data_IF_153152681366
#
_entry.id   IF_153152681366
#
_cell.length_a   1.000
_cell.length_b   1.000
_cell.length_c   1.000
_cell.angle_alpha   90.00
_cell.angle_beta   90.00
_cell.angle_gamma   90.00
#
_symmetry.space_group_name_H-M   'P 1'
#
loop_
_entity.id
_entity.type
_entity.pdbx_description
1 polymer ?
#
# COMPACT_ATOMS: atom_id res chain seq x y z
N UNK A 1 12.84 -52.82 -38.67
CA UNK A 1 12.56 -51.28 -38.17
C UNK A 1 11.03 -51.46 -38.23
N UNK A 2 10.36 -51.28 -36.86
CA UNK A 2 9.34 -51.81 -36.93
C UNK A 2 8.27 -50.66 -37.34
N UNK A 3 7.02 -50.25 -37.48
CA UNK A 3 6.41 -50.06 -37.95
C UNK A 3 5.70 -48.58 -37.00
N UNK A 4 5.96 -48.79 -35.93
CA UNK A 4 6.27 -47.62 -35.10
C UNK A 4 7.31 -46.35 -35.09
N UNK A 5 8.47 -47.13 -36.02
CA UNK A 5 9.72 -46.06 -36.09
C UNK A 5 9.26 -44.72 -37.51
N UNK A 6 8.68 -45.26 -38.42
CA UNK A 6 7.86 -44.84 -39.49
C UNK A 6 6.66 -43.83 -39.39
N UNK A 7 6.05 -44.38 -38.36
CA UNK A 7 5.17 -42.89 -37.87
C UNK A 7 5.47 -41.64 -36.95
N UNK A 8 6.96 -42.05 -36.10
CA UNK A 8 7.10 -41.19 -35.38
C UNK A 8 8.04 -39.44 -36.41
N UNK A 9 8.37 -40.47 -37.11
CA UNK A 9 9.26 -39.64 -38.25
C UNK A 9 8.83 -38.41 -38.47
N UNK A 10 7.38 -38.60 -39.35
CA UNK A 10 6.61 -36.66 -39.68
C UNK A 10 5.97 -36.45 -38.81
N UNK A 11 5.81 -36.95 -37.16
CA UNK A 11 4.93 -35.84 -36.22
C UNK A 11 6.50 -35.19 -35.37
N UNK A 12 7.67 -35.62 -35.46
CA UNK A 12 8.66 -35.52 -34.91
C UNK A 12 8.95 -33.79 -35.59
N UNK A 13 9.19 -34.23 -37.07
CA UNK A 13 9.64 -33.09 -37.97
C UNK A 13 8.71 -31.72 -38.11
N UNK A 14 7.00 -31.87 -38.04
CA UNK A 14 6.02 -31.46 -37.76
C UNK A 14 5.81 -30.56 -36.37
N UNK A 15 6.57 -30.94 -35.48
CA UNK A 15 7.31 -30.36 -34.14
C UNK A 15 7.99 -29.04 -34.24
N UNK A 16 8.88 -30.10 -34.93
CA UNK A 16 10.13 -29.46 -35.26
C UNK A 16 9.66 -28.12 -35.97
N UNK A 17 9.33 -28.34 -37.31
CA UNK A 17 9.10 -27.02 -38.36
C UNK A 17 7.91 -25.98 -37.27
N UNK A 18 6.67 -26.32 -36.37
CA UNK A 18 6.45 -25.50 -35.66
C UNK A 18 6.85 -24.81 -34.91
N UNK A 19 8.17 -24.94 -34.24
CA UNK A 19 8.76 -23.89 -33.40
C UNK A 19 9.77 -22.98 -34.39
N UNK A 20 10.53 -23.93 -35.24
CA UNK A 20 11.28 -23.14 -36.21
C UNK A 20 10.07 -22.23 -36.66
N UNK A 21 8.67 -21.92 -37.69
CA UNK A 21 8.15 -21.12 -37.87
C UNK A 21 7.87 -20.15 -36.33
N UNK A 22 7.49 -20.27 -35.35
CA UNK A 22 7.09 -19.55 -34.04
C UNK A 22 8.22 -18.39 -34.40
N UNK A 23 9.93 -18.95 -34.24
CA UNK A 23 10.69 -18.13 -34.11
C UNK A 23 10.94 -17.36 -34.93
N UNK A 24 10.85 -17.42 -36.32
CA UNK A 24 10.91 -16.92 -37.21
C UNK A 24 9.60 -16.02 -37.70
N UNK A 25 8.83 -15.83 -36.88
CA UNK A 25 7.34 -15.01 -36.93
C UNK A 25 7.60 -14.37 -35.70
N UNK A 26 8.31 -14.26 -34.70
CA UNK A 26 8.45 -13.32 -33.51
C UNK A 26 9.48 -13.01 -33.91
N UNK A 27 10.71 -13.32 -34.80
CA UNK A 27 11.83 -12.64 -35.18
C UNK A 27 11.56 -11.17 -35.70
N UNK A 28 10.95 -11.74 -36.73
CA UNK A 28 9.86 -10.58 -38.03
C UNK A 28 9.22 -9.98 -37.76
N UNK A 29 8.55 -9.66 -36.56
CA UNK A 29 7.93 -8.84 -35.79
C UNK A 29 8.57 -7.92 -34.94
N UNK A 30 9.50 -8.42 -34.33
CA UNK A 30 10.32 -7.69 -33.77
C UNK A 30 11.28 -6.81 -34.61
N UNK A 31 11.37 -7.52 -36.04
CA UNK A 31 12.75 -6.40 -36.89
C UNK A 31 11.20 -5.69 -37.20
N UNK A 32 10.46 -5.84 -37.81
CA UNK A 32 9.31 -5.16 -38.21
C UNK A 32 8.24 -3.83 -37.08
N UNK A 33 8.82 -3.92 -36.08
CA UNK A 33 8.37 -3.22 -34.39
C UNK A 33 6.77 -3.27 -34.75
N UNK A 34 6.41 -4.95 -35.26
CA UNK A 34 4.97 -5.42 -34.70
C UNK A 34 4.44 -5.87 -33.85
N UNK A 35 4.43 -4.83 -33.17
CA UNK A 35 4.24 -5.26 -31.21
C UNK A 35 2.93 -5.81 -31.43
N UNK A 36 1.83 -5.64 -31.71
CA UNK A 36 0.80 -6.04 -31.54
C UNK A 36 1.05 -8.18 -31.39
N UNK A 37 1.69 -8.12 -32.60
CA UNK A 37 1.77 -9.49 -33.20
C UNK A 37 3.03 -10.14 -31.93
N UNK A 38 3.90 -9.51 -31.27
CA UNK A 38 4.77 -10.22 -30.30
C UNK A 38 3.99 -10.43 -29.25
N UNK A 39 2.91 -9.89 -28.85
CA UNK A 39 2.29 -10.08 -27.54
C UNK A 39 1.15 -10.97 -28.18
N UNK A 40 0.60 -11.13 -29.52
CA UNK A 40 -0.07 -12.30 -29.93
C UNK A 40 0.55 -14.13 -29.62
N UNK A 41 2.02 -13.58 -30.01
CA UNK A 41 2.93 -14.76 -30.15
C UNK A 41 3.65 -15.03 -28.87
N UNK A 42 3.45 -13.99 -27.72
CA UNK A 42 3.26 -14.92 -26.27
C UNK A 42 2.18 -15.27 -25.51
N UNK A 43 1.41 -14.68 -25.86
CA UNK A 43 -0.16 -15.45 -25.52
C UNK A 43 -1.13 -15.35 -26.37
N UNK A 44 -1.40 -16.01 -27.57
CA UNK A 44 -2.02 -16.31 -28.90
C UNK A 44 -3.33 -16.62 -28.40
N UNK A 45 -3.67 -17.38 -27.12
CA UNK A 45 -5.50 -17.95 -26.72
C UNK A 45 -6.03 -16.72 -26.07
N UNK A 46 -5.47 -15.65 -25.00
CA UNK A 46 -5.49 -14.23 -24.68
C UNK A 46 -6.27 -13.10 -25.74
N UNK A 47 -4.89 -13.37 -26.40
CA UNK A 47 -4.92 -12.42 -27.98
C UNK A 47 -6.44 -12.43 -28.37
N UNK A 48 -6.18 -13.79 -29.16
CA UNK A 48 -7.75 -13.92 -30.03
C UNK A 48 -8.73 -13.85 -29.05
N UNK A 49 -8.96 -14.30 -28.32
CA UNK A 49 -10.10 -14.40 -26.92
C UNK A 49 -10.64 -13.07 -26.82
N UNK A 50 -9.61 -11.99 -26.29
CA UNK A 50 -9.95 -10.83 -26.06
C UNK A 50 -10.11 -9.80 -26.76
N UNK A 51 -9.29 -9.43 -28.12
CA UNK A 51 -8.87 -8.44 -29.05
C UNK A 51 -9.60 -9.24 -30.19
N UNK A 52 -9.52 -10.36 -30.63
CA UNK A 52 -10.23 -10.97 -32.21
C UNK A 52 -11.40 -11.36 -31.67
N UNK A 53 -11.89 -11.74 -30.64
CA UNK A 53 -13.21 -12.01 -29.88
C UNK A 53 -13.83 -13.61 -30.54
N UNK A 54 -12.23 -14.62 -30.66
CA UNK A 54 -12.65 -15.84 -30.96
C UNK A 54 -12.98 -16.75 -30.05
N UNK A 55 -14.16 -16.76 -29.55
CA UNK A 55 -14.07 -17.85 -28.05
C UNK A 55 -13.45 -19.18 -28.14
N UNK A 56 -12.70 -19.58 -27.25
CA UNK A 56 -12.02 -20.78 -27.32
C UNK A 56 -10.71 -21.26 -28.56
N UNK A 57 -10.15 -20.26 -27.87
CA UNK A 57 -8.90 -20.04 -29.58
C UNK A 57 -7.75 -21.02 -29.06
N UNK A 58 -7.12 -21.40 -29.78
CA UNK A 58 -6.03 -22.35 -29.23
C UNK A 58 -4.94 -21.72 -28.76
N UNK A 59 -4.53 -22.13 -27.76
CA UNK A 59 -3.14 -21.86 -26.85
C UNK A 59 -1.54 -22.38 -27.47
N UNK A 60 -0.53 -21.20 -27.77
CA UNK A 60 0.37 -21.38 -27.94
C UNK A 60 1.53 -22.23 -26.73
N UNK A 61 1.10 -21.78 -25.81
CA UNK A 61 1.87 -21.80 -24.39
C UNK A 61 2.97 -22.55 -24.37
N UNK A 62 3.06 -23.78 -25.11
CA UNK A 62 4.23 -24.80 -25.37
C UNK A 62 5.70 -24.08 -26.47
N UNK A 63 5.15 -23.23 -27.18
CA UNK A 63 5.97 -22.75 -28.03
C UNK A 63 6.29 -21.66 -27.39
N UNK A 64 5.27 -20.60 -26.64
CA UNK A 64 5.72 -19.52 -26.11
C UNK A 64 6.99 -19.91 -25.20
N UNK A 65 6.82 -20.78 -24.52
CA UNK A 65 8.03 -21.47 -22.97
C UNK A 65 9.44 -21.52 -24.28
N UNK A 66 9.63 -21.61 -25.13
CA UNK A 66 11.08 -21.36 -25.69
C UNK A 66 11.45 -19.99 -25.97
N UNK A 67 11.06 -19.24 -25.75
CA UNK A 67 11.79 -17.56 -25.46
C UNK A 67 11.32 -17.16 -24.27
N UNK A 68 11.48 -17.84 -23.15
CA UNK A 68 11.39 -17.87 -21.40
C UNK A 68 12.71 -16.94 -21.27
N UNK A 69 13.74 -17.61 -21.71
CA UNK A 69 14.93 -17.44 -21.60
C UNK A 69 15.20 -15.89 -22.22
N UNK A 70 14.13 -15.24 -23.30
CA UNK A 70 14.96 -14.54 -23.27
C UNK A 70 13.69 -12.95 -22.94
N UNK A 71 13.02 -13.72 -22.42
CA UNK A 71 11.58 -12.39 -21.49
C UNK A 71 12.10 -11.12 -21.09
N UNK A 72 13.76 -11.10 -20.68
CA UNK A 72 13.63 -9.73 -19.97
C UNK A 72 14.44 -8.83 -21.24
N UNK A 73 14.60 -9.18 -22.63
CA UNK A 73 15.02 -8.45 -23.48
C UNK A 73 13.76 -7.89 -24.17
N UNK A 74 12.47 -9.09 -24.62
CA UNK A 74 11.36 -8.95 -24.66
C UNK A 74 10.38 -7.40 -24.21
N UNK A 75 10.55 -7.80 -23.03
CA UNK A 75 10.08 -6.60 -22.00
C UNK A 75 10.98 -5.34 -22.41
N UNK A 76 12.15 -5.50 -22.07
CA UNK A 76 12.89 -4.25 -22.65
C UNK A 76 12.78 -3.39 -24.15
N UNK A 77 12.55 -4.29 -24.98
CA UNK A 77 11.75 -3.79 -26.31
C UNK A 77 10.53 -3.28 -26.05
N UNK A 78 9.70 -3.98 -25.71
CA UNK A 78 7.98 -3.81 -25.48
C UNK A 78 8.05 -2.32 -24.15
N UNK A 79 8.39 -1.97 -23.50
CA UNK A 79 8.56 -1.29 -22.38
C UNK A 79 8.23 0.34 -22.35
N UNK A 80 9.34 0.57 -23.86
CA UNK A 80 8.80 2.80 -23.99
C UNK A 80 7.82 2.63 -24.74
N UNK A 81 6.94 2.00 -25.87
CA UNK A 81 6.02 2.43 -26.02
C UNK A 81 4.30 2.02 -25.35
N UNK A 82 4.70 1.16 -24.80
CA UNK A 82 3.58 0.46 -23.15
C UNK A 82 3.69 1.89 -22.41
N UNK A 83 5.05 2.28 -21.85
CA UNK A 83 4.91 3.66 -20.69
C UNK A 83 4.57 4.77 -21.11
N UNK A 84 4.97 4.88 -22.43
CA UNK A 84 4.55 6.29 -23.32
C UNK A 84 3.07 6.18 -23.79
N UNK A 85 1.94 4.94 -24.21
CA UNK A 85 0.87 5.11 -24.15
C UNK A 85 0.24 5.06 -22.56
N UNK A 86 0.46 5.06 -21.09
CA UNK A 86 0.45 4.58 -20.18
C UNK A 86 0.31 5.96 -19.53
N UNK A 87 1.53 6.89 -19.81
CA UNK A 87 1.64 8.04 -19.24
C UNK A 87 0.76 9.21 -20.17
N UNK A 88 0.17 8.83 -21.10
CA UNK A 88 -0.43 9.71 -21.64
C UNK A 88 -2.34 9.22 -21.69
N UNK A 89 -2.79 8.00 -20.92
CA UNK A 89 -3.86 7.67 -20.43
C UNK A 89 -4.32 7.75 -19.15
N UNK A 90 -3.01 7.75 -18.10
CA UNK A 90 -3.16 7.94 -16.93
C UNK A 90 -1.77 8.67 -16.35
N UNK A 91 -2.07 10.48 -16.85
CA UNK A 91 -1.06 10.78 -16.55
C UNK A 91 -0.68 11.67 -15.15
N UNK A 92 -1.23 10.66 -13.83
CA UNK A 92 -0.51 10.95 -12.69
C UNK A 92 -0.07 9.93 -12.12
N UNK A 93 0.27 8.90 -12.91
CA UNK A 93 0.62 7.95 -12.58
C UNK A 93 2.52 7.81 -12.80
N UNK A 94 3.35 7.02 -11.96
CA UNK A 94 4.89 6.87 -12.09
C UNK A 94 5.13 4.96 -12.44
N UNK A 95 6.18 5.13 -13.16
CA UNK A 95 6.26 4.11 -12.99
C UNK A 95 7.54 3.89 -12.95
N UNK A 96 8.47 3.29 -12.54
CA UNK A 96 9.86 2.90 -11.72
C UNK A 96 9.90 1.49 -12.08
N UNK A 97 11.12 1.19 -12.71
CA UNK A 97 11.47 -0.02 -13.66
C UNK A 97 12.12 -0.94 -12.00
N UNK A 98 11.76 -2.03 -11.78
CA UNK A 98 12.17 -2.76 -10.45
C UNK A 98 13.83 -3.34 -11.09
N UNK A 99 14.88 -3.59 -10.57
CA UNK A 99 16.31 -3.60 -10.77
C UNK A 99 16.44 -5.05 -10.68
N UNK A 100 16.71 -5.72 -11.99
CA UNK A 100 17.23 -6.97 -12.03
C UNK A 100 15.63 -7.37 -12.60
N UNK A 101 14.78 -6.76 -13.29
CA UNK A 101 13.35 -7.44 -13.28
C UNK A 101 12.13 -6.59 -14.25
N UNK A 102 13.57 -6.81 -15.77
CA UNK A 102 12.79 -5.37 -16.61
C UNK A 102 11.36 -5.56 -17.20
N UNK A 103 10.63 -7.14 -16.63
CA UNK A 103 9.13 -6.84 -17.20
C UNK A 103 8.46 -6.72 -16.65
N UNK A 104 8.82 -6.05 -15.08
CA UNK A 104 7.99 -5.43 -13.41
C UNK A 104 8.21 -4.35 -13.38
N UNK A 105 7.14 -2.89 -13.43
CA UNK A 105 7.26 -2.28 -12.78
C UNK A 105 6.64 -1.54 -11.85
N UNK A 106 7.23 -0.84 -10.77
CA UNK A 106 6.42 -0.32 -9.58
C UNK A 106 5.88 0.86 -9.93
N UNK A 107 4.17 0.79 -9.83
CA UNK A 107 3.41 2.08 -10.29
C UNK A 107 2.68 3.08 -9.07
N UNK A 108 3.00 4.14 -9.37
CA UNK A 108 2.70 4.72 -7.91
C UNK A 108 1.63 5.72 -8.17
N UNK A 109 0.86 6.83 -7.61
CA UNK A 109 0.20 7.84 -7.46
C UNK A 109 1.19 9.35 -7.44
N UNK A 110 1.24 9.71 -8.56
CA UNK A 110 2.34 11.57 -7.93
C UNK A 110 3.21 11.16 -8.06
N UNK A 111 3.77 12.17 -8.16
CA UNK A 111 5.49 12.63 -7.59
C UNK A 111 5.75 13.24 -5.97
N UNK A 112 4.76 13.03 -5.16
CA UNK A 112 4.84 14.23 -4.05
C UNK A 112 5.56 12.86 -2.87
N UNK A 113 6.15 13.63 -1.84
CA UNK A 113 6.80 13.23 -1.26
C UNK A 113 5.89 12.48 0.21
N UNK A 114 6.47 11.01 0.06
CA UNK A 114 5.39 9.60 0.54
C UNK A 114 4.56 9.37 -0.64
N UNK A 115 4.47 9.34 -1.84
CA UNK A 115 3.99 8.91 -2.84
C UNK A 115 3.68 7.20 -2.57
N UNK A 116 2.39 6.64 -2.10
CA UNK A 116 2.26 5.20 -2.53
C UNK A 116 1.99 4.30 -3.53
N UNK A 117 2.98 3.23 -3.41
CA UNK A 117 2.74 2.42 -4.73
C UNK A 117 1.62 1.86 -4.75
N UNK A 118 0.51 2.06 -5.82
CA UNK A 118 -0.43 1.34 -6.04
C UNK A 118 -0.44 0.34 -6.53
N UNK A 119 0.19 -0.81 -6.93
CA UNK A 119 0.61 -1.68 -7.78
C UNK A 119 1.79 -2.18 -8.51
N UNK A 120 1.29 -2.73 -9.41
CA UNK A 120 2.89 -3.42 -10.59
C UNK A 120 2.40 -4.12 -11.77
N UNK A 121 2.91 -3.21 -12.72
CA UNK A 121 2.75 -3.63 -14.23
C UNK A 121 3.89 -4.52 -14.98
N UNK A 122 3.04 -5.41 -15.10
CA UNK A 122 3.54 -6.26 -15.90
C UNK A 122 3.53 -5.98 -17.51
N UNK A 123 4.64 -5.81 -17.73
CA UNK A 123 5.09 -5.48 -19.88
C UNK A 123 4.53 -6.94 -20.75
N UNK A 124 4.75 -7.86 -20.11
CA UNK A 124 4.45 -8.81 -21.38
C UNK A 124 3.21 -9.66 -21.08
N UNK A 125 2.70 -9.26 -19.88
CA UNK A 125 0.93 -9.67 -19.40
C UNK A 125 0.42 -8.47 -20.11
N UNK A 126 0.80 -7.25 -20.22
CA UNK A 126 -0.05 -6.35 -20.32
C UNK A 126 -1.06 -5.70 -18.88
N UNK A 127 -0.56 -6.45 -18.07
CA UNK A 127 -1.50 -6.15 -16.36
C UNK A 127 -0.83 -5.40 -15.80
N UNK A 128 -1.83 -4.41 -14.97
CA UNK A 128 -1.92 -3.42 -13.91
C UNK A 128 -2.56 -3.80 -13.06
N UNK A 129 -1.49 -4.94 -12.33
CA UNK A 129 -1.94 -5.49 -10.46
C UNK A 129 -1.90 -4.04 -9.94
N UNK A 130 -3.30 -4.12 -9.11
CA UNK A 130 -3.50 -2.63 -7.98
C UNK A 130 -4.14 -3.73 -6.74
N UNK A 131 -3.58 -2.89 -5.96
CA UNK A 131 -3.14 -3.10 -4.30
C UNK A 131 -5.04 -2.98 -3.81
N UNK A 132 -5.52 -3.88 -3.89
CA UNK A 132 -7.31 -3.56 -3.51
C UNK A 132 -7.62 -3.12 -2.47
N UNK A 133 -6.66 -3.08 -1.64
CA UNK A 133 -7.14 -2.52 -0.21
C UNK A 133 -6.86 -1.02 -0.27
N UNK A 134 -6.29 -0.67 -1.19
CA UNK A 134 -5.62 0.88 -1.53
C UNK A 134 -6.65 1.39 -2.47
N UNK A 135 -7.06 0.57 -3.26
CA UNK A 135 -8.75 0.65 -4.04
C UNK A 135 -9.82 0.84 -3.19
N UNK A 136 -10.05 -0.04 -2.50
CA UNK A 136 -10.72 0.48 -1.73
C UNK A 136 -11.25 1.25 -0.64
N UNK A 137 -9.49 1.74 0.04
CA UNK A 137 -9.74 3.11 0.81
C UNK A 137 -10.31 4.29 0.06
N UNK A 138 -9.56 3.61 -1.16
CA UNK A 138 -9.81 5.31 -1.70
C UNK A 138 -11.12 5.70 -2.56
N UNK A 139 -11.95 4.16 -2.83
CA UNK A 139 -13.12 4.55 -2.97
C UNK A 139 -14.28 4.66 -1.42
N UNK A 140 -13.94 4.52 -0.60
CA UNK A 140 -14.88 4.85 0.92
C UNK A 140 -14.22 6.03 1.34
N UNK A 141 -12.83 7.14 1.09
CA UNK A 141 -13.04 8.58 1.20
C UNK A 141 -13.67 9.13 0.30
N UNK A 142 -13.63 8.59 -0.94
CA UNK A 142 -15.03 9.25 -1.98
C UNK A 142 -16.20 9.55 -1.67
N UNK A 143 -16.76 8.72 -1.14
CA UNK A 143 -18.12 8.50 -0.50
C UNK A 143 -17.46 9.35 0.84
N UNK A 144 -17.31 10.17 1.45
CA UNK A 144 -17.26 11.03 2.41
C UNK A 144 -17.56 12.24 2.15
N UNK A 145 -18.71 13.06 2.89
CA UNK A 145 -18.80 13.91 2.85
C UNK A 145 -17.41 15.26 2.68
N UNK A 146 -17.90 16.19 1.93
CA UNK A 146 -16.70 16.95 1.78
C UNK A 146 -16.41 17.59 3.35
N UNK A 147 -14.83 17.92 3.99
CA UNK A 147 -14.33 17.83 5.25
C UNK A 147 -14.74 16.63 6.31
N UNK A 148 -14.56 15.72 5.64
CA UNK A 148 -14.74 14.59 6.62
C UNK A 148 -13.22 13.48 6.39
N UNK A 149 -12.89 12.98 7.15
CA UNK A 149 -11.96 12.24 6.57
C UNK A 149 -11.97 10.93 7.57
N UNK A 150 -11.32 9.94 6.69
CA UNK A 150 -11.75 8.57 7.48
C UNK A 150 -10.94 8.49 8.99
N UNK A 151 -10.00 8.64 9.25
CA UNK A 151 -9.62 9.28 10.73
C UNK A 151 -10.07 9.59 11.19
N UNK A 152 -11.02 10.67 11.28
CA UNK A 152 -11.44 11.68 11.97
C UNK A 152 -12.05 11.33 13.35
N UNK A 153 -12.97 10.09 13.64
CA UNK A 153 -12.74 9.38 14.83
C UNK A 153 -11.84 8.90 15.64
N UNK A 154 -10.80 8.32 14.81
CA UNK A 154 -9.30 7.61 15.74
C UNK A 154 -9.00 9.46 15.91
N UNK A 155 -9.10 10.25 15.33
CA UNK A 155 -7.87 11.21 16.03
C UNK A 155 -8.65 12.18 17.11
N UNK A 156 -9.98 12.21 16.89
CA UNK A 156 -10.95 12.79 18.49
C UNK A 156 -10.83 11.53 19.34
N UNK A 157 -10.74 10.24 19.46
CA UNK A 157 -10.48 9.87 20.46
C UNK A 157 -8.94 9.74 21.05
N UNK A 158 -8.34 9.54 20.50
CA UNK A 158 -6.76 10.13 20.57
C UNK A 158 -6.30 11.57 21.30
N UNK A 159 -6.95 12.38 21.41
CA UNK A 159 -7.46 13.95 21.42
C UNK A 159 -7.74 13.79 22.70
N UNK A 160 -9.21 13.14 22.49
CA UNK A 160 -9.48 12.87 24.54
C UNK A 160 -8.66 12.24 25.37
N UNK A 161 -7.90 11.42 24.79
CA UNK A 161 -7.07 10.45 25.97
C UNK A 161 -5.88 11.41 26.07
N UNK A 162 -5.39 12.31 25.35
CA UNK A 162 -4.28 13.39 25.15
C UNK A 162 -4.84 14.76 26.16
N UNK A 163 -5.76 14.80 26.36
CA UNK A 163 -6.44 15.70 27.17
C UNK A 163 -5.99 15.27 28.60
N UNK A 164 -7.13 14.18 28.87
CA UNK A 164 -6.79 13.63 30.07
C UNK A 164 -5.19 13.59 30.52
N UNK A 165 -4.27 12.96 29.80
CA UNK A 165 -2.90 13.06 30.01
C UNK A 165 -2.20 13.97 30.10
N UNK A 166 -2.20 15.21 29.62
CA UNK A 166 -2.17 16.65 30.05
C UNK A 166 -2.71 17.16 31.54
N UNK A 167 -4.09 16.87 31.36
CA UNK A 167 -4.41 16.98 32.80
C UNK A 167 -3.64 16.56 33.99
N UNK A 168 -3.36 15.19 33.75
CA UNK A 168 -2.50 14.45 34.67
C UNK A 168 -1.15 15.11 35.21
N UNK A 169 -0.43 16.25 33.93
CA UNK A 169 0.75 16.15 34.09
C UNK A 169 0.52 17.47 34.73
N UNK A 170 -0.51 18.45 33.84
CA UNK A 170 -0.87 19.97 34.96
C UNK A 170 -0.90 19.91 36.43
N UNK A 171 -1.74 18.97 36.92
CA UNK A 171 -1.80 18.30 38.18
C UNK A 171 -0.45 17.88 39.44
N UNK A 172 0.63 17.94 38.47
CA UNK A 172 2.02 17.61 39.00
C UNK A 172 2.75 18.43 39.60
N UNK A 173 2.58 19.97 39.73
CA UNK A 173 3.15 20.88 40.96
C UNK A 173 1.78 20.76 41.84
N UNK A 174 0.50 20.36 41.91
CA UNK A 174 -0.21 20.48 42.93
C UNK A 174 0.74 19.12 43.60
N UNK A 175 0.52 17.81 43.19
CA UNK A 175 1.26 16.69 43.86
C UNK A 175 2.06 17.15 44.66
N UNK A 176 3.44 17.59 44.16
CA UNK A 176 4.20 17.83 44.46
C UNK A 176 4.10 18.72 46.20
N UNK A 177 3.15 19.58 46.51
CA UNK A 177 2.96 20.35 47.02
C UNK A 177 2.16 19.88 48.05
N UNK A 178 1.17 18.92 47.69
CA UNK A 178 0.22 18.20 48.90
C UNK A 178 1.10 17.09 49.44
N UNK A 179 2.45 16.34 48.93
CA UNK A 179 3.55 15.00 49.36
C UNK A 179 3.83 16.10 50.17
N UNK A 180 4.71 17.50 50.09
CA UNK A 180 5.01 18.34 50.98
C UNK A 180 4.23 18.20 52.64
N UNK A 181 3.27 19.27 52.28
CA UNK A 181 2.10 19.62 53.21
C UNK A 181 1.67 18.32 54.19
N UNK A 182 1.77 16.90 53.60
CA UNK A 182 1.52 15.69 54.17
C UNK A 182 2.70 15.29 54.94
N UNK A 183 3.93 15.36 54.71
CA UNK A 183 5.62 15.46 54.92
C UNK A 183 5.27 16.26 56.48
N UNK A 184 5.16 17.13 56.34
CA UNK A 184 4.90 19.00 57.72
C UNK A 184 4.10 18.15 58.28
N UNK A 185 2.77 17.68 57.94
CA UNK A 185 1.83 16.95 58.66
C UNK A 185 2.01 15.63 59.51
N UNK A 186 3.00 14.88 59.11
CA UNK A 186 3.68 13.58 59.46
C UNK A 186 4.70 14.14 60.73
N UNK A 187 5.61 14.88 60.42
CA UNK A 187 6.45 15.24 61.32
C UNK A 187 5.84 15.88 62.78
N UNK A 188 4.72 17.16 62.48
CA UNK A 188 3.84 17.46 63.70
C UNK A 188 3.21 16.59 64.25
N UNK A 189 3.00 15.66 63.90
CA UNK A 189 1.90 14.55 64.31
C UNK A 189 3.50 13.76 65.44
N UNK A 190 4.55 13.52 64.74
CA UNK A 190 5.77 12.71 65.62
C UNK A 190 6.29 13.68 66.33
N UNK A 191 6.04 15.27 66.16
CA UNK A 191 6.46 16.20 67.65
C UNK A 191 5.30 16.44 68.87
N UNK A 192 4.13 15.91 68.40
CA UNK A 192 3.31 16.28 69.41
C UNK A 192 2.90 14.54 70.74
N UNK A 193 3.81 13.95 70.32
CA UNK A 193 4.13 12.63 71.15
C UNK A 193 4.11 12.74 72.16
N UNK A 194 4.28 13.89 73.51
CA UNK A 194 4.43 14.04 74.60
C UNK A 194 3.09 14.14 75.39
N UNK A 195 1.92 14.00 74.65
CA UNK A 195 0.91 14.25 75.56
C UNK A 195 -0.52 13.33 75.68
N UNK A 196 -1.00 12.66 76.49
CA UNK A 196 -2.61 11.81 76.85
C UNK A 196 -3.41 11.05 75.33
N UNK A 197 -3.41 11.63 74.02
CA UNK A 197 -3.82 10.83 73.29
C UNK A 197 -3.50 10.36 71.78
N UNK A 198 -2.99 9.16 72.63
CA UNK A 198 -1.83 8.41 71.19
C UNK A 198 -2.51 7.69 70.47
N UNK A 199 -3.99 7.31 70.83
CA UNK A 199 -4.78 5.88 69.90
C UNK A 199 -5.24 7.08 68.49
N UNK A 200 -5.60 7.96 68.64
CA UNK A 200 -6.41 9.29 67.44
C UNK A 200 -5.59 9.28 66.64
N UNK A 201 -3.95 9.34 67.23
CA UNK A 201 -2.86 9.86 66.04
C UNK A 201 -2.28 8.36 64.76
N UNK A 202 -2.69 7.38 65.50
CA UNK A 202 -2.71 6.30 64.87
C UNK A 202 -2.83 6.28 63.40
N UNK A 203 -4.34 6.40 63.76
CA UNK A 203 -5.44 6.03 62.22
C UNK A 203 -4.52 7.51 61.17
N UNK A 204 -5.11 8.44 61.74
CA UNK A 204 -4.65 9.32 61.22
C UNK A 204 -3.26 9.45 60.07
N UNK A 205 -2.09 8.88 60.92
CA UNK A 205 -0.86 8.58 60.40
C UNK A 205 -0.98 7.78 59.71
N UNK A 206 -1.74 6.62 59.60
CA UNK A 206 -1.96 5.79 58.66
C UNK A 206 -2.62 5.98 57.12
N UNK A 207 -3.02 6.90 57.50
CA UNK A 207 -4.27 7.69 56.41
C UNK A 207 -3.55 8.71 55.63
N UNK A 208 -2.49 8.81 56.52
CA UNK A 208 -1.82 10.24 55.75
C UNK A 208 -0.60 9.57 54.96
N UNK A 209 0.38 8.41 55.60
CA UNK A 209 0.78 7.57 55.04
C UNK A 209 0.74 7.13 53.78
N UNK A 210 -0.77 6.48 53.72
CA UNK A 210 -1.02 5.86 52.46
C UNK A 210 -1.51 7.00 51.38
N UNK A 211 -2.16 8.15 51.70
CA UNK A 211 -2.10 9.39 50.88
C UNK A 211 -0.87 9.59 49.94
N UNK A 212 0.19 9.86 50.68
CA UNK A 212 1.85 10.13 50.46
C UNK A 212 2.14 8.81 49.21
N UNK A 213 2.03 7.75 49.61
CA UNK A 213 2.44 6.51 48.97
C UNK A 213 1.45 6.42 47.61
N UNK A 214 0.20 7.13 47.44
CA UNK A 214 -0.02 7.08 46.45
C UNK A 214 -0.24 8.49 45.63
N UNK A 215 0.18 9.50 46.25
CA UNK A 215 0.61 10.67 45.62
C UNK A 215 2.11 10.33 45.03
N UNK A 216 3.59 9.68 45.44
CA UNK A 216 4.59 9.56 45.16
C UNK A 216 4.49 8.25 43.87
N UNK A 217 3.27 7.48 44.06
CA UNK A 217 3.33 6.61 42.99
C UNK A 217 2.85 6.85 41.43
N UNK A 218 1.74 8.05 41.92
CA UNK A 218 1.93 8.88 40.61
C UNK A 218 2.31 9.83 40.31
N UNK A 219 3.89 10.26 40.57
CA UNK A 219 4.55 11.20 40.52
C UNK A 219 5.70 10.41 39.48
N UNK A 220 5.74 8.65 39.73
CA UNK A 220 6.92 7.84 39.50
C UNK A 220 6.07 7.66 38.35
N UNK A 221 4.66 7.51 37.78
CA UNK A 221 3.83 7.75 36.31
C UNK A 221 4.66 8.85 35.26
N UNK A 222 4.90 9.99 36.17
CA UNK A 222 4.84 11.05 35.36
C UNK A 222 6.17 10.85 33.62
N UNK A 223 7.33 9.79 33.77
CA UNK A 223 7.80 9.61 32.76
C UNK A 223 7.21 8.92 31.71
N UNK A 224 6.47 8.30 32.14
CA UNK A 224 5.25 7.41 31.54
C UNK A 224 4.62 8.17 30.34
N UNK A 225 3.89 9.07 31.23
CA UNK A 225 2.71 9.82 31.01
C UNK A 225 3.49 10.80 29.75
N UNK A 226 4.36 11.04 29.61
CA UNK A 226 5.48 12.35 28.95
C UNK A 226 5.17 11.09 27.66
N UNK A 227 5.72 10.30 27.68
CA UNK A 227 6.27 9.22 26.45
C UNK A 227 4.97 9.03 25.98
N UNK A 228 4.07 8.26 26.41
CA UNK A 228 2.80 8.45 26.53
C UNK A 228 1.79 9.57 25.12
N UNK A 229 1.92 10.58 25.85
CA UNK A 229 1.86 11.82 25.24
C UNK A 229 2.10 12.08 23.54
N UNK A 230 4.02 11.38 24.01
CA UNK A 230 4.34 11.94 22.46
C UNK A 230 3.95 11.19 21.63
N UNK A 231 3.77 9.33 21.76
CA UNK A 231 3.38 8.17 20.93
C UNK A 231 2.13 9.21 20.36
N UNK A 232 1.09 9.27 21.07
CA UNK A 232 -0.18 9.89 20.43
C UNK A 232 -0.15 11.18 20.09
N UNK A 233 0.73 12.12 19.96
CA UNK A 233 1.24 12.83 19.01
C UNK A 233 1.71 12.46 17.77
N UNK A 234 2.63 11.90 17.46
CA UNK A 234 3.35 10.95 16.94
C UNK A 234 2.08 10.35 15.75
N UNK A 235 1.33 9.72 16.54
CA UNK A 235 0.15 8.95 15.64
C UNK A 235 -0.88 9.82 15.26
N UNK A 236 -1.44 10.92 15.98
CA UNK A 236 -2.19 11.80 15.32
C UNK A 236 -1.31 12.26 13.49
N UNK A 237 -0.40 12.35 13.78
CA UNK A 237 0.44 12.97 12.93
C UNK A 237 0.32 12.20 11.48
N UNK A 238 0.74 10.80 12.34
CA UNK A 238 0.86 9.80 10.82
C UNK A 238 -0.98 9.83 10.26
N UNK A 239 -1.97 9.68 11.09
CA UNK A 239 -3.64 9.79 10.54
C UNK A 239 -3.85 10.96 10.03
N UNK A 240 -3.41 12.27 10.13
CA UNK A 240 -3.57 13.54 9.27
C UNK A 240 -2.59 13.58 7.99
N UNK A 241 -1.69 13.10 8.34
CA UNK A 241 -0.80 12.63 6.56
C UNK A 241 -1.13 11.78 5.47
N UNK A 242 -2.02 10.57 6.26
CA UNK A 242 -2.74 9.29 5.41
C UNK A 242 -3.88 9.59 4.96
N UNK A 243 -4.73 10.81 5.47
CA UNK A 243 -5.82 11.39 5.12
C UNK A 243 -5.73 12.58 3.75
N UNK A 244 -4.28 13.46 4.23
CA UNK A 244 -3.76 14.08 3.11
C UNK A 244 -3.58 13.63 2.17
N UNK A 245 -2.95 12.50 2.19
CA UNK A 245 -2.59 11.75 0.86
C UNK A 245 -3.48 11.15 0.33
N UNK A 246 -4.70 10.30 1.02
CA UNK A 246 -5.71 9.71 0.17
C UNK A 246 -6.66 10.97 -0.44
N UNK A 247 -6.54 12.45 0.04
CA UNK A 247 -6.80 13.41 -0.54
C UNK A 247 -6.53 14.14 -2.12
N UNK A 248 -5.05 13.87 -2.02
CA UNK A 248 -3.97 14.04 -2.99
C UNK A 248 -4.26 12.84 -4.40
N UNK A 249 -4.49 11.54 -3.74
CA UNK A 249 -4.61 10.85 -4.49
C UNK A 249 -5.94 10.21 -5.28
N UNK A 250 -6.91 11.17 -4.63
CA UNK A 250 -8.13 11.13 -4.95
C UNK A 250 -8.82 12.29 -6.15
N UNK A 251 -7.88 13.70 -5.56
CA UNK A 251 -7.95 14.62 -6.61
C UNK A 251 -7.50 14.22 -7.66
N UNK A 252 -6.35 13.28 -7.69
CA UNK A 252 -5.71 13.10 -9.21
C UNK A 252 -6.63 12.35 -9.79
N UNK A 253 -7.00 11.22 -9.64
CA UNK A 253 -7.86 10.19 -9.66
C UNK A 253 -9.24 11.13 -10.49
N UNK A 254 -9.48 11.87 -10.05
CA UNK A 254 -11.02 12.68 -10.17
C UNK A 254 -10.73 13.66 -11.07
N UNK A 255 -9.70 14.12 -11.22
CA UNK A 255 -9.22 15.03 -12.22
C UNK A 255 -9.13 14.29 -13.78
N UNK A 256 -9.06 13.12 -14.12
CA UNK A 256 -9.18 12.45 -15.43
C UNK A 256 -10.19 11.30 -15.33
N UNK A 257 -10.74 10.93 -14.05
CA UNK A 257 -11.35 9.93 -14.36
C UNK A 257 -12.88 10.33 -13.00
N UNK A 258 -14.48 9.87 -13.39
CA UNK A 258 -15.68 10.15 -13.05
C UNK A 258 -15.80 9.83 -11.53
N UNK A 259 -15.14 9.16 -11.44
CA UNK A 259 -15.11 7.74 -10.35
C UNK A 259 -13.38 6.94 -9.78
N UNK A 260 -13.29 6.51 -8.55
CA UNK A 260 -12.70 5.85 -8.69
C UNK A 260 -12.75 4.37 -8.95
N UNK A 261 -14.32 4.11 -9.42
CA UNK A 261 -14.34 2.63 -9.61
C UNK A 261 -14.20 2.83 -11.58
N UNK A 262 -14.31 3.89 -12.39
CA UNK A 262 -14.21 3.91 -13.14
C UNK A 262 -12.64 3.69 -13.70
N UNK A 263 -11.73 4.31 -12.00
CA UNK A 263 -10.33 4.22 -12.90
C UNK A 263 -10.00 3.04 -13.05
N UNK A 264 -10.88 2.10 -11.82
CA UNK A 264 -10.05 0.89 -11.58
C UNK A 264 -10.78 0.01 -13.27
N UNK A 265 -11.69 0.30 -12.98
CA UNK A 265 -12.26 -0.37 -14.93
C UNK A 265 -11.12 -0.41 -15.88
N UNK A 266 -10.90 1.37 -15.83
CA UNK A 266 -10.15 1.64 -16.84
C UNK A 266 -8.92 0.71 -17.08
N UNK A 267 -8.26 0.47 -15.59
CA UNK A 267 -7.07 -0.36 -15.60
C UNK A 267 -7.15 -1.98 -16.12
N UNK A 268 -8.53 -2.37 -15.41
CA UNK A 268 -9.13 -3.45 -15.95
C UNK A 268 -8.96 -3.84 -17.69
N UNK A 269 -9.36 -2.88 -18.20
CA UNK A 269 -9.06 -3.19 -19.33
C UNK A 269 -8.08 -2.75 -20.51
N UNK A 270 -6.47 -2.37 -19.82
CA UNK A 270 -5.56 -2.58 -20.25
C UNK A 270 -5.11 -3.11 -21.48
N UNK A 271 -5.01 -4.79 -21.09
CA UNK A 271 -4.70 -4.95 -21.82
C UNK A 271 -5.51 -5.47 -23.27
N UNK A 272 -6.94 -4.72 -23.49
CA UNK A 272 -7.68 -4.88 -24.76
C UNK A 272 -7.47 -3.26 -25.65
N UNK A 273 -7.09 -2.35 -24.55
CA UNK A 273 -7.22 -0.96 -25.13
C UNK A 273 -5.72 -0.62 -25.77
N UNK A 274 -4.90 -1.23 -24.63
CA UNK A 274 -3.66 -1.09 -25.54
C UNK A 274 -3.31 -1.36 -27.10
N UNK A 275 -3.90 -2.73 -26.82
CA UNK A 275 -3.47 -3.62 -28.11
C UNK A 275 -4.39 -2.81 -29.27
N UNK A 276 -5.30 -2.19 -28.79
CA UNK A 276 -6.65 -1.91 -29.88
C UNK A 276 -6.11 -0.29 -30.68
N UNK A 277 -5.00 0.13 -29.32
CA UNK A 277 -4.41 1.41 -29.79
C UNK A 277 -3.51 0.91 -30.73
N UNK A 278 -2.39 0.19 -30.60
CA UNK A 278 -1.41 -0.35 -31.32
C UNK A 278 -1.84 -1.02 -33.06
N UNK A 279 -3.17 -1.40 -33.19
CA UNK A 279 -3.78 -1.97 -34.49
C UNK A 279 -4.22 -1.08 -34.99
N UNK A 280 -4.64 -0.02 -34.43
CA UNK A 280 -4.80 1.30 -35.36
C UNK A 280 -4.25 2.36 -35.59
N UNK A 281 -2.69 2.63 -34.96
CA UNK A 281 -1.73 2.85 -35.33
C UNK A 281 -1.41 2.44 -36.84
N UNK A 282 -1.69 2.82 -37.59
CA UNK A 282 -1.09 2.06 -39.21
C UNK A 282 -0.02 3.53 -39.74
#
# INVERSE_FOLDING_TARGET
MTESQTVLQPELINRLDSKIMYLGQLQSAIMAHQLPQIYELLDSQQFNEQVRQRAHADSNASLAQMVADIHNELATFLAPELIHYLKAHFQFLEFEAIDGEPAIYQVFIGDWWNHRQIGTLDVLALTLEVDQKMMLALHNVSQLPDGVNNNDNQVREIKQIMTGLQAFLDDETKRKLEVQVIEDQLAQLKENKSGLLGRTDKKAREELENKRELLLASQQRVPEVKEKLQSHQAEILKLEKDDAIHHLELEQILTYFESVKAFGEKISHLYVDYLNALLQKK
#
